data_IF_845211034419
#
_entry.id   IF_845211034419
#
_cell.length_a   1.000
_cell.length_b   1.000
_cell.length_c   1.000
_cell.angle_alpha   90.00
_cell.angle_beta   90.00
_cell.angle_gamma   90.00
#
_symmetry.space_group_name_H-M   'P 1'
#
loop_
_entity.id
_entity.type
_entity.pdbx_description
1 polymer ?
#
# COMPACT_ATOMS: atom_id res chain seq x y z
N UNK A 1 -13.41 -70.40 14.07
CA UNK A 1 -12.68 -70.54 13.16
C UNK A 1 -11.27 -69.76 13.51
N UNK A 2 -10.72 -70.18 14.36
CA UNK A 2 -9.63 -69.42 15.22
C UNK A 2 -8.28 -69.66 14.46
N UNK A 3 -7.49 -69.18 13.80
CA UNK A 3 -6.37 -69.11 12.97
C UNK A 3 -5.41 -70.02 13.77
N UNK A 4 -4.69 -71.25 13.70
CA UNK A 4 -4.08 -72.26 14.46
C UNK A 4 -2.38 -71.42 14.35
N UNK A 5 -2.02 -71.39 15.66
CA UNK A 5 -0.62 -71.11 15.90
C UNK A 5 0.31 -71.34 14.89
N UNK A 6 -0.32 -72.15 14.64
CA UNK A 6 0.72 -73.09 13.37
C UNK A 6 0.92 -71.81 11.35
N UNK A 7 -0.12 -71.40 11.23
CA UNK A 7 -0.67 -70.91 10.10
C UNK A 7 0.02 -69.11 10.75
N UNK A 8 0.30 -68.72 11.59
CA UNK A 8 0.96 -67.36 11.44
C UNK A 8 2.15 -67.15 10.93
N UNK A 9 2.74 -66.05 10.43
CA UNK A 9 3.89 -65.85 9.81
C UNK A 9 5.04 -65.80 10.49
N UNK A 10 5.83 -66.87 10.08
CA UNK A 10 6.96 -66.87 11.29
C UNK A 10 7.89 -65.99 11.14
N UNK A 11 8.65 -64.93 12.15
CA UNK A 11 9.37 -64.16 12.09
C UNK A 11 10.94 -64.72 11.44
N UNK A 12 11.07 -63.96 10.12
CA UNK A 12 12.93 -64.18 9.68
C UNK A 12 13.65 -65.11 11.06
N UNK A 13 14.58 -66.24 10.95
CA UNK A 13 15.57 -66.12 11.87
C UNK A 13 16.34 -65.15 12.24
N UNK A 14 17.11 -64.03 11.51
CA UNK A 14 17.56 -63.17 11.93
C UNK A 14 16.98 -62.43 12.91
N UNK A 15 15.66 -61.57 12.38
CA UNK A 15 15.36 -60.79 13.03
C UNK A 15 15.06 -61.66 14.60
N UNK A 16 14.28 -63.01 14.71
CA UNK A 16 14.11 -63.55 16.32
C UNK A 16 15.47 -63.66 16.82
N UNK A 17 16.95 -63.88 16.35
CA UNK A 17 17.75 -64.17 16.93
C UNK A 17 17.95 -62.42 17.41
N UNK A 18 18.15 -61.71 16.69
CA UNK A 18 18.31 -59.71 17.29
C UNK A 18 17.79 -59.68 17.93
N UNK A 19 16.49 -60.11 18.30
CA UNK A 19 15.57 -59.24 19.49
C UNK A 19 15.89 -60.36 20.64
N UNK A 20 16.03 -61.89 20.52
CA UNK A 20 16.35 -62.49 21.81
C UNK A 20 17.46 -62.42 22.19
N UNK A 21 18.46 -61.68 21.09
CA UNK A 21 19.95 -61.50 21.72
C UNK A 21 20.08 -60.56 22.67
N UNK A 22 20.48 -60.19 23.70
CA UNK A 22 20.51 -59.32 24.78
C UNK A 22 21.49 -58.34 23.92
N UNK A 23 20.10 -57.49 23.52
CA UNK A 23 20.83 -55.44 23.48
C UNK A 23 20.70 -54.81 24.12
N UNK A 24 22.30 -54.25 24.55
CA UNK A 24 22.49 -53.75 25.21
C UNK A 24 22.68 -51.97 24.87
N UNK A 25 21.50 -51.57 25.03
CA UNK A 25 21.45 -50.34 24.82
C UNK A 25 22.00 -49.38 25.99
N UNK A 26 22.35 -48.33 25.06
CA UNK A 26 23.55 -47.20 25.87
C UNK A 26 22.53 -46.93 27.15
N UNK A 27 22.46 -47.01 28.51
CA UNK A 27 22.45 -46.41 29.58
C UNK A 27 22.45 -44.47 29.38
N UNK A 28 21.23 -44.02 29.41
CA UNK A 28 20.87 -43.24 29.36
C UNK A 28 20.11 -42.73 30.75
N UNK A 29 21.26 -41.68 31.07
CA UNK A 29 20.72 -41.14 32.75
C UNK A 29 19.56 -39.82 32.68
N UNK A 30 18.60 -40.50 33.02
CA UNK A 30 17.69 -39.76 32.94
C UNK A 30 17.63 -38.97 34.01
N UNK A 31 17.80 -37.66 33.72
CA UNK A 31 17.85 -36.67 34.86
C UNK A 31 16.59 -35.93 34.64
N UNK A 32 15.60 -35.81 35.93
CA UNK A 32 14.30 -35.66 36.70
C UNK A 32 14.96 -34.12 36.94
N UNK A 33 14.88 -33.00 36.08
CA UNK A 33 14.74 -31.44 36.71
C UNK A 33 13.45 -31.26 37.43
N UNK A 34 13.55 -31.72 38.34
CA UNK A 34 12.38 -31.07 39.43
C UNK A 34 13.13 -29.90 39.59
N UNK A 35 13.18 -28.50 38.90
CA UNK A 35 13.48 -26.99 39.32
C UNK A 35 12.37 -26.73 40.90
N UNK A 36 12.89 -26.53 41.93
CA UNK A 36 12.21 -25.87 42.79
C UNK A 36 11.88 -24.00 42.46
N UNK A 37 11.19 -23.74 43.02
CA UNK A 37 11.00 -22.11 42.69
C UNK A 37 11.79 -21.06 43.17
N UNK A 38 12.76 -20.32 42.86
CA UNK A 38 13.35 -19.52 43.17
C UNK A 38 13.35 -18.50 44.44
N UNK A 39 13.94 -17.91 45.02
CA UNK A 39 13.30 -17.02 46.10
C UNK A 39 12.48 -16.13 45.15
N UNK A 40 13.32 -15.34 44.51
CA UNK A 40 13.04 -14.28 43.64
C UNK A 40 11.47 -15.06 42.86
N UNK A 41 11.08 -16.06 42.18
CA UNK A 41 9.95 -16.66 41.55
C UNK A 41 9.02 -16.03 42.49
N UNK A 42 9.24 -16.53 44.09
CA UNK A 42 7.88 -16.38 44.97
C UNK A 42 7.93 -15.18 45.45
N UNK A 43 8.77 -13.90 45.21
CA UNK A 43 8.50 -12.63 45.88
C UNK A 43 8.14 -12.03 44.55
N UNK A 44 8.35 -12.00 43.77
CA UNK A 44 7.91 -11.97 42.44
C UNK A 44 6.13 -12.78 42.06
N UNK A 45 5.78 -13.54 42.77
CA UNK A 45 4.71 -13.95 42.65
C UNK A 45 3.87 -13.33 43.86
N UNK A 46 4.41 -13.14 45.12
CA UNK A 46 3.62 -12.28 45.82
C UNK A 46 3.62 -11.03 45.87
N UNK A 47 4.47 -10.51 44.87
CA UNK A 47 4.17 -9.12 44.46
C UNK A 47 3.47 -8.42 43.66
N UNK A 48 2.86 -10.00 42.57
CA UNK A 48 1.61 -9.93 41.97
C UNK A 48 0.09 -10.08 42.67
N UNK A 49 0.49 -11.56 43.42
CA UNK A 49 -0.90 -11.61 44.38
C UNK A 49 -1.40 -10.04 44.90
N UNK A 50 -0.22 -9.13 45.74
CA UNK A 50 -0.47 -8.31 46.63
C UNK A 50 -1.26 -7.06 45.43
N UNK A 51 -0.48 -6.68 44.37
CA UNK A 51 -1.07 -5.91 43.51
C UNK A 51 -2.60 -5.95 42.93
N UNK A 52 -3.03 -7.54 42.76
CA UNK A 52 -3.97 -8.06 42.11
C UNK A 52 -5.37 -7.99 43.28
N UNK A 53 -4.50 -8.26 44.60
CA UNK A 53 -5.56 -8.37 45.49
C UNK A 53 -6.20 -6.52 45.86
N UNK A 54 -4.93 -5.55 46.19
CA UNK A 54 -5.39 -4.41 45.65
C UNK A 54 -5.91 -3.83 44.42
N UNK A 55 -5.86 -4.09 43.59
CA UNK A 55 -7.29 -3.79 42.40
C UNK A 55 -8.67 -4.37 42.15
N UNK A 56 -8.44 -5.70 42.56
CA UNK A 56 -10.02 -6.36 42.89
C UNK A 56 -10.64 -5.91 44.24
N UNK A 57 -9.90 -5.33 45.25
CA UNK A 57 -10.50 -4.58 46.33
C UNK A 57 -10.56 -3.47 46.52
N UNK A 58 -10.43 -2.29 45.54
CA UNK A 58 -10.03 -0.87 44.96
C UNK A 58 -11.83 -0.54 45.19
N UNK A 59 -11.83 0.33 46.32
CA UNK A 59 -12.71 1.00 46.59
C UNK A 59 -12.71 2.63 45.82
N UNK A 60 -13.85 2.97 44.87
CA UNK A 60 -13.35 4.24 44.28
C UNK A 60 -14.12 5.54 44.88
N UNK A 61 -14.25 5.26 46.38
CA UNK A 61 -14.64 6.21 47.52
C UNK A 61 -12.96 6.73 47.09
N UNK A 62 -12.06 6.07 47.17
CA UNK A 62 -10.68 6.51 47.44
C UNK A 62 -10.33 7.71 46.34
N UNK A 63 -10.78 7.63 45.17
CA UNK A 63 -10.41 8.82 44.34
C UNK A 63 -10.85 9.99 44.61
N UNK A 64 -9.88 11.05 44.28
CA UNK A 64 -10.22 12.38 44.29
C UNK A 64 -11.13 13.24 43.88
N UNK A 65 -12.36 12.76 44.60
CA UNK A 65 -13.76 13.84 43.72
C UNK A 65 -13.23 14.86 42.30
N UNK A 66 -13.68 14.88 41.25
CA UNK A 66 -12.78 16.17 40.69
C UNK A 66 -14.19 16.55 39.95
N UNK A 67 -14.75 18.03 40.25
CA UNK A 67 -15.80 18.06 39.38
C UNK A 67 -15.67 18.59 38.19
N UNK A 68 -16.61 17.91 36.84
CA UNK A 68 -16.23 18.00 35.73
C UNK A 68 -17.16 19.09 36.00
N UNK A 69 -16.61 20.21 34.52
CA UNK A 69 -17.37 21.39 34.35
C UNK A 69 -18.08 20.55 33.20
N UNK A 70 -19.37 20.21 32.65
CA UNK A 70 -19.90 20.15 30.75
C UNK A 70 -20.21 21.62 30.75
N UNK A 71 -18.95 21.51 29.65
CA UNK A 71 -19.34 23.05 28.67
C UNK A 71 -20.31 23.03 27.89
N UNK A 72 -21.54 23.27 28.33
CA UNK A 72 -22.74 23.46 27.27
C UNK A 72 -22.53 25.02 26.59
N UNK A 73 -21.54 25.09 25.56
CA UNK A 73 -21.85 26.41 24.75
C UNK A 73 -23.25 26.67 23.61
N UNK A 74 -23.68 27.39 24.06
CA UNK A 74 -24.44 27.51 22.60
C UNK A 74 -24.10 28.19 21.43
N UNK A 75 -24.42 27.46 20.06
CA UNK A 75 -24.00 28.32 19.01
C UNK A 75 -24.15 29.45 19.29
N UNK A 76 -22.79 30.33 18.37
CA UNK A 76 -22.75 31.86 18.45
C UNK A 76 -23.68 32.58 17.51
N UNK A 77 -23.70 33.40 17.51
CA UNK A 77 -24.35 34.13 16.57
C UNK A 77 -23.70 34.11 15.33
N UNK A 78 -22.68 33.60 14.92
CA UNK A 78 -21.54 33.53 14.02
C UNK A 78 -21.96 32.38 12.97
N UNK A 79 -21.44 31.15 14.22
CA UNK A 79 -22.24 29.87 14.10
C UNK A 79 -23.45 30.02 12.90
N UNK A 80 -24.61 30.55 13.59
CA UNK A 80 -25.49 30.75 13.18
C UNK A 80 -26.05 31.46 11.61
N UNK A 81 -25.29 32.30 11.32
CA UNK A 81 -25.20 32.85 10.43
C UNK A 81 -24.06 32.22 9.17
N UNK A 82 -23.44 31.49 9.77
CA UNK A 82 -22.52 30.57 8.34
C UNK A 82 -23.25 29.85 8.18
N UNK A 83 -24.16 28.66 9.14
CA UNK A 83 -24.93 27.78 8.56
C UNK A 83 -26.01 28.22 8.23
N UNK A 84 -27.11 29.06 8.39
CA UNK A 84 -27.59 29.76 7.39
C UNK A 84 -27.39 30.14 5.60
N UNK A 85 -26.29 30.83 5.73
CA UNK A 85 -25.89 31.05 4.08
C UNK A 85 -25.38 30.15 3.36
N UNK A 86 -24.95 28.94 4.03
CA UNK A 86 -24.60 27.28 3.92
C UNK A 86 -25.75 27.12 3.19
N UNK A 87 -26.79 26.87 3.93
CA UNK A 87 -28.26 26.31 3.72
C UNK A 87 -28.81 26.91 2.54
N UNK A 88 -28.46 28.75 2.44
CA UNK A 88 -29.28 29.45 1.29
C UNK A 88 -29.08 29.06 -0.01
N UNK A 89 -27.12 28.72 0.14
CA UNK A 89 -26.41 28.74 -1.26
C UNK A 89 -27.03 27.32 -1.82
N UNK A 90 -26.99 25.89 -1.02
CA UNK A 90 -27.52 24.95 -1.38
C UNK A 90 -28.54 24.66 -1.81
N UNK A 91 -29.92 25.20 -1.09
CA UNK A 91 -30.98 25.74 -1.81
C UNK A 91 -31.08 26.12 -2.93
N UNK A 92 -30.02 26.86 -3.28
CA UNK A 92 -30.01 27.77 -4.43
C UNK A 92 -29.85 27.11 -5.10
N UNK A 93 -28.72 26.05 -5.04
CA UNK A 93 -27.89 25.53 -6.06
C UNK A 93 -29.03 24.13 -6.59
N UNK A 94 -29.62 23.73 -5.74
CA UNK A 94 -30.38 22.42 -5.61
C UNK A 94 -32.24 23.34 -6.47
N UNK A 95 -32.09 23.85 -6.45
CA UNK A 95 -33.81 24.79 -6.86
C UNK A 95 -33.29 25.33 -8.05
N UNK A 96 -32.22 25.41 -8.78
CA UNK A 96 -31.55 26.31 -10.05
C UNK A 96 -32.00 25.41 -11.34
N UNK A 97 -32.97 26.09 -12.48
CA UNK A 97 -33.19 25.31 -13.23
C UNK A 97 -32.46 26.00 -14.27
N UNK A 98 -31.86 25.14 -15.07
CA UNK A 98 -31.32 24.78 -15.90
C UNK A 98 -31.47 25.66 -17.31
N UNK A 99 -32.39 26.11 -17.49
CA UNK A 99 -33.64 26.38 -18.36
C UNK A 99 -33.38 28.44 -18.17
N UNK A 100 -32.29 28.79 -16.91
CA UNK A 100 -32.51 30.38 -16.45
C UNK A 100 -30.92 30.43 -17.45
N UNK A 101 -30.00 29.46 -17.62
CA UNK A 101 -28.63 29.75 -18.00
C UNK A 101 -28.93 30.12 -19.85
N UNK A 102 -28.25 31.38 -19.90
CA UNK A 102 -28.49 32.10 -21.29
C UNK A 102 -27.64 30.79 -22.57
N UNK A 103 -28.39 30.68 -23.55
CA UNK A 103 -27.63 29.93 -24.63
C UNK A 103 -26.37 30.26 -25.21
N UNK A 104 -25.67 29.63 -25.35
CA UNK A 104 -23.99 30.03 -25.91
C UNK A 104 -23.77 28.80 -26.73
N UNK A 105 -23.54 29.35 -27.99
CA UNK A 105 -23.09 28.48 -29.33
C UNK A 105 -21.61 27.90 -28.81
N UNK A 106 -21.20 26.88 -28.53
CA UNK A 106 -19.83 26.41 -28.50
C UNK A 106 -18.99 25.85 -29.91
N UNK A 107 -18.25 26.14 -30.09
CA UNK A 107 -17.99 25.50 -31.54
C UNK A 107 -16.23 24.89 -30.62
N UNK A 108 -16.71 23.75 -30.98
CA UNK A 108 -15.00 22.73 -31.01
C UNK A 108 -14.78 22.46 -31.94
N UNK A 109 -13.33 22.79 -31.87
CA UNK A 109 -12.31 22.98 -33.44
C UNK A 109 -11.61 21.64 -33.07
N UNK A 110 -11.96 20.90 -33.80
CA UNK A 110 -10.92 19.79 -34.18
C UNK A 110 -10.41 19.92 -35.69
N UNK A 111 -9.62 20.08 -35.82
CA UNK A 111 -9.03 20.35 -37.28
C UNK A 111 -8.18 19.43 -37.57
N UNK A 112 -8.72 18.42 -38.47
CA UNK A 112 -8.05 17.82 -39.31
C UNK A 112 -6.90 17.97 -39.64
N UNK A 113 -5.61 17.57 -39.49
CA UNK A 113 -5.14 17.61 -40.70
C UNK A 113 -4.71 18.09 -42.38
N UNK A 114 -4.26 19.11 -42.15
CA UNK A 114 -4.50 19.36 -44.16
C UNK A 114 -3.44 18.22 -44.37
N UNK A 115 -3.84 18.58 -46.18
CA UNK A 115 -3.06 17.75 -47.37
C UNK A 115 -1.54 18.24 -47.00
N UNK A 116 -1.72 19.45 -47.36
CA UNK A 116 -0.56 20.19 -46.96
C UNK A 116 0.58 19.57 -46.13
N UNK A 117 0.12 19.80 -44.60
CA UNK A 117 0.46 19.27 -43.86
C UNK A 117 0.92 18.13 -43.23
N UNK A 118 0.45 17.39 -44.14
CA UNK A 118 0.88 16.06 -44.18
C UNK A 118 2.25 15.94 -45.34
N UNK A 119 1.53 16.66 -46.50
CA UNK A 119 2.76 16.99 -47.49
C UNK A 119 4.31 17.62 -46.49
N UNK A 120 3.82 18.16 -45.82
CA UNK A 120 4.91 19.23 -45.20
C UNK A 120 5.87 18.44 -44.48
N UNK A 121 4.86 17.49 -43.84
CA UNK A 121 5.89 16.41 -42.46
C UNK A 121 6.59 15.46 -43.43
N UNK A 122 5.50 14.97 -44.52
CA UNK A 122 6.64 13.75 -45.10
C UNK A 122 7.77 14.34 -46.09
N UNK A 123 8.02 15.30 -46.35
CA UNK A 123 9.07 16.32 -47.13
C UNK A 123 10.32 16.22 -46.76
N UNK A 124 10.04 16.84 -45.00
CA UNK A 124 10.97 17.04 -44.12
C UNK A 124 11.70 15.68 -43.47
N UNK A 125 11.21 14.89 -43.54
CA UNK A 125 11.57 13.03 -43.61
C UNK A 125 12.24 12.58 -44.26
N UNK A 126 11.45 12.96 -45.60
CA UNK A 126 12.55 12.43 -47.40
C UNK A 126 13.24 13.28 -47.23
N UNK A 127 13.39 14.47 -47.00
CA UNK A 127 15.11 15.54 -47.11
C UNK A 127 16.09 14.92 -46.35
N UNK A 128 15.55 14.99 -45.03
CA UNK A 128 16.27 14.16 -44.06
C UNK A 128 17.35 13.00 -44.53
N UNK A 129 16.19 11.89 -45.27
CA UNK A 129 17.09 10.45 -45.70
C UNK A 129 17.54 11.05 -47.29
N UNK A 130 17.68 12.00 -47.46
CA UNK A 130 18.33 12.18 -49.15
C UNK A 130 19.89 11.88 -49.04
N UNK A 131 19.79 10.93 -50.00
CA UNK A 131 21.58 10.53 -50.56
C UNK A 131 21.87 11.69 -50.99
N UNK A 132 23.21 12.21 -50.15
CA UNK A 132 23.69 12.99 -51.44
C UNK A 132 24.78 13.12 -52.18
N UNK A 133 25.17 11.25 -52.49
CA UNK A 133 25.96 11.28 -53.64
C UNK A 133 24.92 11.02 -54.59
N UNK A 134 23.94 11.63 -54.57
CA UNK A 134 22.92 11.46 -56.14
C UNK A 134 22.90 12.87 -56.59
N UNK A 135 23.66 14.25 -55.54
CA UNK A 135 23.32 15.49 -56.22
C UNK A 135 25.11 15.40 -57.26
N UNK A 136 24.36 16.44 -58.18
CA UNK A 136 25.30 16.89 -59.77
C UNK A 136 26.77 17.59 -58.53
N UNK A 137 27.81 17.25 -58.98
CA UNK A 137 29.13 18.41 -58.39
C UNK A 137 28.67 19.54 -59.49
N UNK A 138 28.97 20.70 -58.59
CA UNK A 138 28.88 22.23 -58.96
C UNK A 138 30.12 23.22 -58.66
N UNK A 139 30.76 23.41 -59.63
CA UNK A 139 31.59 24.62 -59.00
C UNK A 139 31.25 26.02 -59.13
N UNK A 140 31.58 26.49 -57.97
CA UNK A 140 30.66 27.80 -57.76
C UNK A 140 32.39 28.77 -58.20
N UNK A 141 31.63 29.78 -58.92
CA UNK A 141 32.11 30.88 -59.68
C UNK A 141 31.87 32.07 -59.00
N UNK A 142 32.70 32.60 -57.99
CA UNK A 142 32.60 33.87 -57.43
C UNK A 142 32.98 34.75 -58.04
N UNK A 143 32.05 36.06 -58.56
CA UNK A 143 32.41 37.04 -59.91
C UNK A 143 32.42 38.45 -58.41
N UNK A 144 33.64 38.56 -58.04
CA UNK A 144 34.02 39.93 -57.00
C UNK A 144 34.47 41.49 -57.91
N UNK A 145 33.77 41.24 -58.69
CA UNK A 145 34.05 42.66 -59.58
C UNK A 145 32.82 43.34 -59.14
N UNK A 146 33.17 44.75 -58.52
CA UNK A 146 32.42 46.15 -58.11
C UNK A 146 32.46 46.89 -59.47
N UNK A 147 31.32 46.76 -60.23
CA UNK A 147 31.30 48.13 -61.46
C UNK A 147 30.75 49.13 -60.51
N UNK A 148 31.82 50.32 -60.71
CA UNK A 148 31.30 51.89 -60.59
C UNK A 148 30.76 52.31 -61.53
N UNK A 149 29.55 52.48 -61.44
CA UNK A 149 28.13 53.57 -62.22
C UNK A 149 28.74 54.93 -62.33
N UNK A 150 29.49 55.53 -63.38
CA UNK A 150 29.74 56.88 -62.80
C UNK A 150 28.39 57.71 -63.66
N UNK A 151 27.72 58.71 -63.47
CA UNK A 151 26.59 59.65 -63.16
C UNK A 151 26.82 59.83 -65.04
#
# INVERSE_FOLDING_TARGET
MSASIADLPKIPVDIAEAVTGKVELRKVETQEKNVLPTKEDVVQERQHVEMMNGIENFSANQLNKTETQEKVVLPSSDDIKAEKTHQELTQGIESFSPEKLKHTETSERVVLPSKEDLAREKTMDLAAQFDHNKLRHVEPTIKNTIEVIEQ
#
